data_IF_144193765259
#
_entry.id   IF_144193765259
#
_cell.length_a   1.000
_cell.length_b   1.000
_cell.length_c   1.000
_cell.angle_alpha   90.00
_cell.angle_beta   90.00
_cell.angle_gamma   90.00
#
_symmetry.space_group_name_H-M   'P 1'
#
loop_
_entity.id
_entity.type
_entity.pdbx_description
1 polymer ?
#
# COMPACT_ATOMS: atom_id res chain seq x y z
N UNK A 1 5.93 1.23 28.20
CA UNK A 1 3.96 1.56 27.67
C UNK A 1 3.87 2.50 27.82
N UNK A 2 4.64 3.70 26.88
CA UNK A 2 3.92 4.91 26.65
C UNK A 2 3.40 4.54 24.95
N UNK A 3 2.55 4.11 24.76
CA UNK A 3 1.44 4.57 23.40
C UNK A 3 1.23 5.97 23.38
N UNK A 4 2.29 7.51 22.89
CA UNK A 4 1.78 7.85 22.52
C UNK A 4 0.00 8.52 22.28
N UNK A 5 -0.73 8.90 23.29
CA UNK A 5 -1.96 9.26 23.01
C UNK A 5 -2.25 10.69 22.62
N UNK A 6 -2.54 10.44 21.03
CA UNK A 6 -2.66 11.65 20.10
C UNK A 6 -4.28 11.21 20.48
N UNK A 7 -4.32 12.77 20.99
CA UNK A 7 -5.74 13.20 21.24
C UNK A 7 -6.57 14.43 19.84
N UNK A 8 -6.13 13.02 18.66
CA UNK A 8 -7.86 14.20 17.75
C UNK A 8 -8.58 14.18 18.05
N UNK A 9 -9.56 14.91 18.05
CA UNK A 9 -10.75 15.45 18.40
C UNK A 9 -11.72 14.65 17.48
N UNK A 10 -12.99 14.37 18.07
CA UNK A 10 -14.13 13.83 17.08
C UNK A 10 -14.68 14.22 15.68
N UNK A 11 -14.25 15.48 15.38
CA UNK A 11 -14.17 16.50 14.69
C UNK A 11 -12.86 15.91 13.39
N UNK A 12 -11.75 16.23 13.77
CA UNK A 12 -10.53 16.04 13.27
C UNK A 12 -10.58 14.59 12.84
N UNK A 13 -11.31 13.62 13.29
CA UNK A 13 -11.33 12.00 13.06
C UNK A 13 -12.91 11.95 11.69
N UNK A 14 -13.88 12.81 12.19
CA UNK A 14 -15.07 12.85 11.38
C UNK A 14 -14.09 13.40 10.08
N UNK A 15 -13.73 14.73 9.38
CA UNK A 15 -13.06 15.10 8.33
C UNK A 15 -12.25 14.63 7.70
N UNK A 16 -11.31 13.56 8.53
CA UNK A 16 -10.68 12.22 7.96
C UNK A 16 -11.34 11.42 7.25
N UNK A 17 -12.98 10.94 7.91
CA UNK A 17 -13.87 10.06 7.27
C UNK A 17 -14.23 10.53 6.15
N UNK A 18 -14.56 11.74 5.74
CA UNK A 18 -15.10 12.45 4.92
C UNK A 18 -14.32 12.21 3.55
N UNK A 19 -13.22 12.28 4.37
CA UNK A 19 -11.65 12.39 2.63
C UNK A 19 -11.48 10.98 2.35
N UNK A 20 -11.93 10.06 3.05
CA UNK A 20 -11.51 8.55 2.98
C UNK A 20 -12.81 8.39 1.94
N UNK A 21 -14.01 8.87 2.31
CA UNK A 21 -15.19 8.73 1.38
C UNK A 21 -14.96 8.46 0.10
N UNK A 22 -14.12 9.08 -1.02
CA UNK A 22 -13.67 9.11 -2.01
C UNK A 22 -13.29 7.46 -2.87
N UNK A 23 -14.53 6.59 -2.87
CA UNK A 23 -14.16 5.10 -3.16
C UNK A 23 -13.90 4.93 -4.40
N UNK A 24 -12.90 4.29 -4.70
CA UNK A 24 -12.93 4.10 -6.47
C UNK A 24 -13.42 2.69 -6.52
N UNK A 25 -14.39 3.09 -7.65
CA UNK A 25 -15.34 1.60 -8.53
C UNK A 25 -14.08 1.24 -9.19
N UNK A 26 -13.86 0.28 -8.86
CA UNK A 26 -13.36 -0.38 -10.40
C UNK A 26 -13.59 -1.03 -11.30
N UNK A 27 -12.84 -0.16 -12.27
CA UNK A 27 -13.51 -0.24 -13.82
C UNK A 27 -12.17 -0.96 -14.31
N UNK A 28 -12.94 -2.14 -15.21
CA UNK A 28 -12.19 -3.18 -16.07
C UNK A 28 -10.66 -2.76 -16.51
N UNK A 29 -11.15 -1.35 -16.89
CA UNK A 29 -9.84 -0.45 -17.65
C UNK A 29 -8.99 -0.03 -17.12
N UNK A 30 -9.37 -0.02 -15.53
CA UNK A 30 -8.26 0.70 -14.54
C UNK A 30 -7.27 -0.59 -14.32
N UNK A 31 -7.82 -1.83 -14.35
CA UNK A 31 -7.02 -3.23 -13.70
C UNK A 31 -6.24 -3.82 -15.18
N UNK A 32 -6.83 -3.31 -16.56
CA UNK A 32 -6.31 -3.58 -17.45
C UNK A 32 -4.75 -2.77 -17.92
N UNK A 33 -5.17 -1.59 -17.35
CA UNK A 33 -4.08 -0.15 -17.21
C UNK A 33 -2.92 -0.79 -16.89
N UNK A 34 -3.46 -1.44 -14.82
CA UNK A 34 -2.08 -1.70 -13.55
C UNK A 34 -1.51 -2.94 -14.20
N UNK A 35 -2.33 -3.96 -14.96
CA UNK A 35 -1.65 -5.24 -15.89
C UNK A 35 -0.73 -4.66 -16.65
N UNK A 36 -0.87 -3.63 -17.91
CA UNK A 36 -0.43 -3.76 -19.15
C UNK A 36 1.00 -2.95 -18.45
N UNK A 37 0.79 -2.04 -17.83
CA UNK A 37 2.06 -1.34 -16.77
C UNK A 37 3.50 -2.18 -16.42
N UNK A 38 2.68 -2.83 -15.09
CA UNK A 38 3.64 -4.42 -14.33
C UNK A 38 4.26 -4.86 -15.37
N UNK A 39 3.37 -5.84 -16.74
CA UNK A 39 4.25 -6.45 -17.75
C UNK A 39 4.99 -5.63 -18.35
N UNK A 40 4.80 -4.54 -18.38
CA UNK A 40 6.09 -3.66 -19.10
C UNK A 40 7.11 -3.59 -18.65
N UNK A 41 6.53 -2.82 -17.34
CA UNK A 41 8.03 -2.84 -15.74
C UNK A 41 8.74 -4.32 -16.16
N UNK A 42 8.57 -5.21 -15.83
CA UNK A 42 8.74 -7.00 -15.95
C UNK A 42 9.31 -6.81 -17.31
N UNK A 43 9.00 -6.77 -18.31
CA UNK A 43 9.94 -6.93 -19.39
C UNK A 43 10.95 -5.67 -19.86
N UNK A 44 11.05 -4.61 -19.37
CA UNK A 44 11.93 -3.83 -19.71
C UNK A 44 13.13 -3.84 -18.79
N UNK A 45 12.67 -4.33 -17.07
CA UNK A 45 13.63 -4.32 -16.67
C UNK A 45 14.81 -5.60 -16.45
N UNK A 46 14.22 -6.75 -17.66
CA UNK A 46 15.26 -7.22 -18.06
C UNK A 46 16.14 -7.27 -19.78
N UNK A 47 14.94 -5.97 -20.26
CA UNK A 47 15.96 -5.51 -21.76
C UNK A 47 16.05 -4.02 -21.70
N UNK A 48 17.12 -4.18 -23.04
CA UNK A 48 17.57 -2.66 -22.96
C UNK A 48 16.87 -1.71 -23.29
N UNK A 49 15.44 -2.09 -23.66
CA UNK A 49 14.11 -0.49 -23.97
C UNK A 49 13.98 -0.07 -23.38
N UNK A 50 14.47 0.24 -22.27
CA UNK A 50 14.85 1.46 -21.53
C UNK A 50 14.00 3.15 -21.52
N UNK A 51 13.51 3.23 -23.14
CA UNK A 51 13.05 4.76 -22.95
C UNK A 51 11.74 4.76 -23.58
N UNK A 52 10.85 3.92 -23.96
CA UNK A 52 9.37 3.84 -24.47
C UNK A 52 8.69 4.32 -23.66
N UNK A 53 7.63 5.51 -24.05
CA UNK A 53 6.46 5.47 -22.94
C UNK A 53 5.72 4.97 -22.58
N UNK A 54 5.31 4.79 -21.61
CA UNK A 54 4.09 3.43 -20.73
C UNK A 54 2.86 3.52 -21.79
N UNK A 55 2.66 4.18 -22.99
CA UNK A 55 1.26 3.83 -23.55
C UNK A 55 1.79 3.09 -24.94
N UNK A 56 2.48 2.21 -25.70
CA UNK A 56 2.88 1.54 -26.55
C UNK A 56 1.93 0.41 -26.91
N UNK A 57 0.98 0.72 -27.73
CA UNK A 57 0.05 0.27 -29.09
C UNK A 57 0.71 -1.30 -28.86
N UNK A 58 1.67 -1.47 -29.67
CA UNK A 58 2.87 -2.53 -30.00
C UNK A 58 2.85 -2.91 -29.16
N UNK A 59 3.49 -2.67 -27.79
CA UNK A 59 3.87 -3.60 -26.66
C UNK A 59 1.99 -4.18 -25.81
N UNK A 60 1.29 -3.72 -26.07
CA UNK A 60 -0.51 -4.51 -25.89
C UNK A 60 -0.24 -5.11 -27.09
N UNK A 61 0.09 -5.16 -28.38
CA UNK A 61 -0.44 -6.50 -29.11
C UNK A 61 0.21 -7.21 -28.94
N UNK A 62 1.60 -7.57 -29.08
CA UNK A 62 2.49 -8.32 -28.52
C UNK A 62 1.90 -8.89 -27.36
N UNK A 63 1.42 -8.13 -26.05
CA UNK A 63 1.18 -8.94 -25.01
C UNK A 63 -0.79 -10.01 -25.70
N UNK A 64 -1.18 -9.50 -26.10
CA UNK A 64 -2.23 -10.26 -26.89
C UNK A 64 -1.89 -11.29 -27.97
N UNK A 65 -0.95 -11.36 -28.88
CA UNK A 65 -0.29 -12.24 -29.58
C UNK A 65 0.69 -13.14 -28.82
N UNK A 66 1.06 -13.17 -27.72
CA UNK A 66 2.46 -14.24 -27.07
C UNK A 66 2.43 -14.09 -25.97
N UNK A 67 1.60 -13.40 -24.81
CA UNK A 67 1.80 -13.28 -23.73
C UNK A 67 0.04 -13.50 -22.91
N UNK A 68 -1.05 -13.77 -23.82
CA UNK A 68 -1.94 -13.69 -23.53
C UNK A 68 -2.66 -14.40 -21.97
N UNK A 69 -2.25 -15.41 -21.76
CA UNK A 69 -2.29 -16.34 -20.75
C UNK A 69 -1.93 -15.73 -19.53
N UNK A 70 -0.64 -15.27 -19.39
CA UNK A 70 0.10 -14.38 -18.83
C UNK A 70 -0.91 -13.05 -18.04
N UNK A 71 -1.03 -12.41 -19.40
CA UNK A 71 -1.80 -11.41 -18.75
C UNK A 71 -3.54 -11.51 -18.33
N UNK A 72 -4.01 -12.73 -18.94
CA UNK A 72 -5.38 -12.95 -17.89
C UNK A 72 -5.33 -13.60 -16.63
N UNK A 73 -4.26 -14.25 -16.29
CA UNK A 73 -3.92 -14.74 -15.01
C UNK A 73 -3.24 -13.20 -14.26
N UNK A 74 -2.39 -11.95 -14.46
CA UNK A 74 -2.34 -11.08 -13.95
C UNK A 74 -3.75 -9.91 -13.42
N UNK A 75 -4.30 -10.53 -14.39
CA UNK A 75 -5.84 -9.39 -14.48
C UNK A 75 -6.46 -10.34 -13.56
N UNK A 76 -6.74 -11.15 -13.94
CA UNK A 76 -7.09 -11.88 -12.64
C UNK A 76 -7.11 -11.88 -10.96
N UNK A 77 -5.33 -11.83 -11.01
CA UNK A 77 -5.24 -11.23 -9.48
C UNK A 77 -5.08 -9.73 -9.17
N UNK A 78 -4.98 -9.25 -9.98
CA UNK A 78 -5.46 -7.59 -9.83
C UNK A 78 -6.86 -7.28 -9.74
N UNK A 79 -8.08 -7.81 -10.31
CA UNK A 79 -9.38 -7.68 -10.21
C UNK A 79 -10.02 -8.48 -9.10
N UNK A 80 -9.39 -9.19 -8.48
CA UNK A 80 -9.85 -9.50 -6.97
C UNK A 80 -8.96 -8.78 -6.01
N UNK A 81 -8.04 -8.13 -6.10
CA UNK A 81 -7.60 -7.28 -5.09
C UNK A 81 -8.26 -6.02 -5.26
N UNK A 82 -8.94 -5.79 -6.11
CA UNK A 82 -9.61 -4.23 -6.46
C UNK A 82 -10.89 -4.43 -6.38
N UNK A 83 -11.58 -5.65 -6.17
CA UNK A 83 -13.01 -5.85 -5.67
C UNK A 83 -12.46 -5.17 -4.48
N UNK A 84 -14.37 -4.81 -4.14
CA UNK A 84 -15.16 -3.89 -3.46
C UNK A 84 -14.59 -2.54 -3.33
N UNK A 85 -14.78 -1.73 -2.58
CA UNK A 85 -14.28 -0.46 -1.88
C UNK A 85 -12.79 -0.39 -1.74
N UNK A 86 -11.91 0.58 -2.60
CA UNK A 86 -10.40 0.97 -2.08
C UNK A 86 -10.19 2.49 -1.82
N UNK A 87 -9.64 3.09 -0.85
CA UNK A 87 -9.17 4.16 -0.70
C UNK A 87 -7.35 4.23 -0.56
N UNK A 88 -6.85 4.96 -0.68
CA UNK A 88 -5.57 5.77 -0.57
C UNK A 88 -5.30 5.38 0.91
N UNK A 89 -4.03 4.72 1.32
CA UNK A 89 -3.74 4.05 3.22
C UNK A 89 -3.06 5.06 3.42
N UNK A 90 -3.38 6.60 3.26
CA UNK A 90 -2.62 7.02 4.22
C UNK A 90 -4.01 8.53 4.15
N UNK A 91 -4.70 9.30 5.08
CA UNK A 91 -5.95 9.65 4.89
C UNK A 91 -5.25 11.40 4.77
N UNK A 92 -5.21 11.70 3.87
CA UNK A 92 -4.87 13.26 3.96
C UNK A 92 -5.03 13.61 2.11
N UNK A 93 -5.41 15.12 1.99
CA UNK A 93 -5.69 15.20 0.98
C UNK A 93 -4.52 15.37 -0.57
N UNK A 94 -3.55 14.61 -0.17
CA UNK A 94 -2.12 14.77 -1.15
C UNK A 94 -1.25 16.22 -0.76
N UNK A 95 -1.86 17.08 -0.55
CA UNK A 95 -0.92 18.38 -0.26
C UNK A 95 -1.62 19.19 0.76
N UNK A 96 -0.68 20.26 1.33
CA UNK A 96 -0.95 21.01 2.37
C UNK A 96 -1.91 22.32 1.41
N UNK A 97 -1.97 23.29 2.62
CA UNK A 97 -2.72 24.28 2.35
C UNK A 97 -2.46 25.30 1.26
N UNK A 98 -0.43 25.36 0.98
CA UNK A 98 0.00 25.88 -0.02
C UNK A 98 0.12 25.08 -1.05
N UNK A 99 -0.38 23.66 -1.56
CA UNK A 99 -0.20 22.54 -2.51
C UNK A 99 0.94 22.01 -2.41
N UNK A 100 1.95 21.74 -1.32
CA UNK A 100 2.77 21.03 -1.39
C UNK A 100 2.46 19.77 -1.19
N UNK A 101 2.73 18.70 -2.00
CA UNK A 101 2.65 17.56 -1.31
C UNK A 101 3.07 16.92 0.07
N UNK A 102 2.02 16.34 1.15
CA UNK A 102 2.62 15.98 2.29
C UNK A 102 3.09 14.57 2.34
N UNK A 103 3.03 13.50 1.64
CA UNK A 103 3.75 12.54 1.24
C UNK A 103 4.64 12.16 -0.54
N UNK A 104 5.19 11.39 -0.27
CA UNK A 104 6.00 10.87 -2.03
C UNK A 104 6.05 9.46 -1.62
N UNK A 105 6.22 9.00 -3.05
CA UNK A 105 6.86 7.46 -2.95
C UNK A 105 6.94 6.84 -4.40
N UNK A 106 7.93 5.95 -4.54
CA UNK A 106 8.39 5.58 -5.84
C UNK A 106 8.24 3.87 -6.03
N UNK A 107 8.14 3.91 -7.21
CA UNK A 107 8.20 2.28 -7.82
C UNK A 107 9.37 1.34 -7.37
N UNK A 108 9.78 1.69 -6.00
CA UNK A 108 10.52 0.61 -5.17
C UNK A 108 10.24 -1.25 -4.86
N UNK A 109 9.40 -1.38 -5.31
CA UNK A 109 8.90 -3.22 -5.39
C UNK A 109 10.64 -3.56 -5.93
N UNK A 110 10.86 -4.63 -5.56
CA UNK A 110 11.84 -5.73 -5.66
C UNK A 110 13.08 -5.27 -5.80
N UNK A 111 13.44 -3.94 -5.11
CA UNK A 111 14.45 -3.37 -4.94
C UNK A 111 15.52 -4.16 -3.85
N UNK A 112 16.75 -3.99 -4.06
CA UNK A 112 17.53 -4.63 -3.17
C UNK A 112 17.20 -3.93 -1.86
N UNK A 113 17.47 -4.89 -0.53
CA UNK A 113 17.65 -4.56 1.05
C UNK A 113 18.54 -5.17 1.86
N UNK A 114 19.43 -4.49 1.97
CA UNK A 114 20.27 -5.12 3.15
C UNK A 114 20.14 -5.16 4.48
N UNK A 115 19.23 -4.12 5.02
CA UNK A 115 18.95 -4.75 6.77
C UNK A 115 18.07 -5.74 6.53
N UNK A 116 18.64 -6.84 7.36
CA UNK A 116 18.21 -8.34 7.85
C UNK A 116 18.88 -9.70 6.70
N UNK A 117 19.64 -9.53 6.18
CA UNK A 117 20.10 -10.37 4.85
C UNK A 117 19.67 -9.74 3.56
N UNK A 118 20.29 -10.35 2.53
CA UNK A 118 20.14 -10.18 1.30
C UNK A 118 18.42 -10.42 0.85
N UNK A 119 17.47 -9.43 0.83
CA UNK A 119 16.28 -9.67 0.65
C UNK A 119 15.66 -8.38 -0.45
N UNK A 120 14.50 -8.97 -1.15
CA UNK A 120 14.00 -7.77 -1.75
C UNK A 120 12.75 -6.88 -1.55
N UNK A 121 11.99 -5.68 -1.65
CA UNK A 121 11.65 -4.82 -0.94
C UNK A 121 10.14 -5.59 -1.38
N UNK A 122 9.70 -6.07 -0.68
CA UNK A 122 8.31 -6.70 -0.60
C UNK A 122 7.05 -5.93 -0.76
N UNK A 123 6.80 -4.35 -1.13
CA UNK A 123 5.94 -3.37 -0.56
C UNK A 123 6.52 -1.89 -1.59
N UNK A 124 5.32 -1.20 -1.20
CA UNK A 124 5.98 0.75 -1.31
C UNK A 124 6.31 1.13 -0.14
N UNK A 125 7.14 2.02 -0.34
CA UNK A 125 7.78 3.29 1.36
C UNK A 125 6.90 4.64 0.69
N UNK A 126 5.66 4.63 1.86
CA UNK A 126 5.08 6.18 1.66
C UNK A 126 5.83 7.01 2.30
N UNK A 127 6.43 7.75 1.89
CA UNK A 127 7.29 8.71 2.60
C UNK A 127 7.01 10.08 3.27
N UNK A 128 6.71 10.28 4.40
CA UNK A 128 6.55 11.91 5.16
C UNK A 128 7.25 12.43 4.38
N UNK A 129 6.63 13.66 4.19
CA UNK A 129 7.60 15.07 3.75
C UNK A 129 7.53 15.74 5.13
N UNK A 130 6.91 15.83 6.33
CA UNK A 130 6.72 16.28 7.42
C UNK A 130 7.51 14.41 8.21
N UNK A 131 8.34 14.72 8.22
CA UNK A 131 9.28 13.35 9.47
C UNK A 131 9.20 13.46 10.32
N UNK A 132 7.48 13.44 11.23
CA UNK A 132 6.84 13.58 12.29
C UNK A 132 6.33 12.35 12.63
N UNK A 133 6.69 11.03 13.49
CA UNK A 133 5.80 9.94 13.82
C UNK A 133 4.70 10.31 14.72
N UNK A 134 3.31 9.80 14.10
CA UNK A 134 2.38 9.90 14.68
C UNK A 134 1.60 10.98 13.75
N UNK A 135 2.25 11.94 13.09
CA UNK A 135 1.13 13.20 12.60
C UNK A 135 0.41 12.68 11.13
N UNK A 136 0.58 11.62 10.48
CA UNK A 136 -0.08 11.31 9.48
C UNK A 136 -0.84 9.91 9.52
N UNK A 137 -2.38 10.11 9.50
CA UNK A 137 -2.90 8.95 9.49
C UNK A 137 -2.93 7.61 8.51
N UNK A 138 -2.91 6.63 8.95
CA UNK A 138 -2.93 5.25 8.09
C UNK A 138 -4.40 4.48 8.11
N UNK A 139 -4.72 4.38 7.11
CA UNK A 139 -6.55 3.72 7.04
C UNK A 139 -6.63 2.73 5.95
N UNK A 140 -7.53 2.16 6.38
CA UNK A 140 -7.64 0.46 5.73
C UNK A 140 -7.74 1.02 4.19
N UNK A 141 -6.81 0.29 3.44
CA UNK A 141 -7.41 0.44 2.14
C UNK A 141 -8.55 -0.61 1.25
N UNK A 142 -8.96 -1.25 2.47
CA UNK A 142 -9.79 -2.05 1.91
C UNK A 142 -11.12 -2.66 2.96
N UNK A 143 -11.98 -2.87 2.28
CA UNK A 143 -13.00 -3.62 3.47
C UNK A 143 -11.91 -5.24 3.97
N UNK A 144 -12.25 -5.86 5.26
CA UNK A 144 -11.44 -6.64 5.18
C UNK A 144 -11.85 -7.40 6.61
N UNK A 145 -10.88 -8.01 7.36
CA UNK A 145 -10.79 -8.48 9.19
C UNK A 145 -9.03 -7.99 9.27
N UNK A 146 -8.73 -7.45 10.25
CA UNK A 146 -7.86 -7.53 10.90
C UNK A 146 -7.16 -8.79 11.45
N UNK A 147 -6.26 -9.27 10.40
CA UNK A 147 -5.57 -10.80 10.86
C UNK A 147 -4.25 -10.82 11.67
N UNK A 148 -3.62 -9.64 11.76
CA UNK A 148 -2.64 -9.46 11.83
C UNK A 148 -2.28 -8.29 12.76
N UNK A 149 -2.08 -7.98 14.05
CA UNK A 149 -1.58 -6.89 14.81
C UNK A 149 -0.51 -7.06 15.60
N UNK A 150 0.69 -6.05 15.75
CA UNK A 150 1.58 -6.42 16.93
C UNK A 150 3.07 -6.16 16.33
N UNK A 151 4.27 -6.28 16.93
CA UNK A 151 5.17 -6.10 16.41
C UNK A 151 6.16 -7.36 15.42
N UNK A 152 6.95 -6.60 14.42
CA UNK A 152 7.95 -7.90 14.11
C UNK A 152 9.18 -6.83 14.02
N UNK A 153 10.36 -7.63 13.83
CA UNK A 153 12.00 -7.18 14.35
C UNK A 153 11.86 -5.99 13.06
N UNK A 154 11.49 -6.62 11.61
CA UNK A 154 11.64 -5.38 10.45
C UNK A 154 10.56 -4.45 9.82
N UNK A 155 9.38 -4.77 10.77
CA UNK A 155 8.05 -4.15 10.34
C UNK A 155 7.49 -3.09 11.14
N UNK A 156 8.53 -3.31 12.81
CA UNK A 156 7.78 -2.43 13.65
C UNK A 156 6.69 -2.74 14.55
N UNK A 157 5.83 -2.13 14.53
CA UNK A 157 4.12 -1.82 14.80
C UNK A 157 3.50 -2.19 13.33
N UNK A 158 2.60 -3.20 13.13
CA UNK A 158 2.25 -3.61 12.08
C UNK A 158 0.67 -4.09 12.36
N UNK A 159 -0.01 -3.67 10.92
CA UNK A 159 -1.48 -3.99 10.90
C UNK A 159 -1.56 -5.02 9.65
N UNK A 160 -2.04 -6.30 9.75
CA UNK A 160 -2.63 -6.85 8.30
C UNK A 160 -4.08 -6.94 8.45
N UNK A 161 -4.53 -6.33 7.44
CA UNK A 161 -6.02 -6.70 6.67
C UNK A 161 -6.07 -7.79 5.84
N UNK A 162 -7.25 -8.79 6.10
CA UNK A 162 -7.49 -9.99 4.79
C UNK A 162 -8.47 -9.18 4.23
N UNK A 163 -8.77 -9.32 2.84
CA UNK A 163 -10.13 -8.45 1.96
C UNK A 163 -10.75 -10.23 1.72
N UNK A 164 -12.30 -9.71 1.77
CA UNK A 164 -13.19 -10.96 1.50
C UNK A 164 -12.44 -11.78 0.63
N UNK A 165 -11.75 -11.48 -0.62
CA UNK A 165 -11.13 -11.94 -1.26
C UNK A 165 -10.12 -12.79 -1.05
N UNK A 166 -9.38 -12.95 0.11
CA UNK A 166 -8.30 -13.85 0.49
C UNK A 166 -7.11 -12.59 0.36
N UNK A 167 -6.97 -11.75 -0.32
CA UNK A 167 -5.66 -10.46 -0.31
C UNK A 167 -5.39 -9.45 0.83
N UNK A 168 -4.27 -9.91 1.16
CA UNK A 168 -3.84 -9.57 2.83
C UNK A 168 -2.96 -8.19 2.32
N UNK A 169 -3.35 -7.21 3.27
CA UNK A 169 -2.65 -5.87 2.92
C UNK A 169 -2.08 -5.50 4.02
N UNK A 170 -0.55 -5.85 4.34
CA UNK A 170 0.07 -5.02 5.25
C UNK A 170 0.29 -3.61 5.18
N UNK A 171 0.47 -2.74 6.35
CA UNK A 171 1.02 -1.80 7.00
C UNK A 171 1.83 -1.42 8.26
N UNK A 172 3.10 -1.35 7.59
CA UNK A 172 4.05 -1.35 8.62
C UNK A 172 4.56 -0.40 9.19
N UNK A 173 5.65 -0.28 9.74
CA UNK A 173 6.45 1.10 10.46
C UNK A 173 5.25 2.13 11.36
N UNK A 174 4.26 1.47 11.42
CA UNK A 174 3.58 2.45 12.65
C UNK A 174 3.90 3.46 13.93
N UNK A 175 3.51 4.41 14.05
CA UNK A 175 3.82 4.81 15.24
C UNK A 175 3.13 4.18 16.72
N UNK A 176 1.68 4.47 15.98
CA UNK A 176 0.53 3.60 17.32
C UNK A 176 -0.58 3.53 16.41
N UNK A 177 -1.45 2.86 16.96
CA UNK A 177 -2.67 2.04 16.44
C UNK A 177 -4.09 2.57 16.71
N UNK A 178 -4.42 2.87 16.18
CA UNK A 178 -6.04 3.34 16.42
C UNK A 178 -6.86 2.31 17.79
N UNK A 179 -7.68 3.71 18.95
CA UNK A 179 -7.77 3.00 19.74
C UNK A 179 -8.92 2.09 19.65
N UNK A 180 -8.90 1.20 20.87
CA UNK A 180 -9.93 -0.10 20.61
C UNK A 180 -9.62 -0.63 19.39
N UNK A 181 -8.62 -1.01 18.06
CA UNK A 181 -8.95 -1.35 17.32
C UNK A 181 -7.77 -2.71 17.72
N UNK A 182 -8.40 -3.76 17.65
CA UNK A 182 -7.90 -5.41 17.62
C UNK A 182 -8.12 -6.21 16.88
N UNK A 183 -7.08 -7.18 16.75
CA UNK A 183 -6.81 -8.73 16.13
C UNK A 183 -8.35 -8.99 16.26
N UNK A 184 -8.91 -9.33 15.01
CA UNK A 184 -10.43 -10.06 14.70
C UNK A 184 -11.40 -8.92 14.57
N UNK A 185 -10.96 -7.90 14.48
CA UNK A 185 -12.24 -6.60 14.09
C UNK A 185 -12.28 -6.54 12.21
N UNK A 186 -13.47 -6.71 12.42
CA UNK A 186 -13.94 -6.31 11.05
C UNK A 186 -14.14 -4.37 10.80
N UNK A 187 -13.14 -4.22 9.66
CA UNK A 187 -12.75 -2.94 8.94
C UNK A 187 -13.58 -2.40 7.81
N UNK A 188 -13.97 -1.07 7.30
CA UNK A 188 -14.22 -0.77 6.18
C UNK A 188 -13.06 -0.10 5.52
N UNK A 189 -12.91 -0.05 3.79
CA UNK A 189 -12.09 0.87 3.41
C UNK A 189 -12.17 1.95 4.13
N UNK A 190 -11.57 2.84 4.55
CA UNK A 190 -10.94 4.36 5.12
C UNK A 190 -11.07 4.19 6.58
N UNK A 191 -11.37 2.98 7.32
CA UNK A 191 -11.21 3.11 8.77
C UNK A 191 -10.01 3.14 9.64
N UNK A 192 -9.71 3.99 10.20
CA UNK A 192 -8.25 4.67 10.83
C UNK A 192 -7.51 3.24 11.81
N UNK A 193 -6.62 2.89 10.93
CA UNK A 193 -5.91 1.93 11.75
C UNK A 193 -4.77 2.48 12.79
N UNK A 194 -4.09 3.22 12.37
CA UNK A 194 -3.19 3.95 13.54
C UNK A 194 -2.23 5.03 12.97
N UNK A 195 -1.21 5.63 13.33
CA UNK A 195 -0.39 6.59 12.91
C UNK A 195 0.68 6.19 11.89
N UNK A 196 1.59 6.64 10.92
CA UNK A 196 2.46 6.78 10.12
C UNK A 196 3.57 6.79 11.12
N UNK A 197 4.88 6.15 11.47
CA UNK A 197 5.97 6.44 12.38
C UNK A 197 7.36 5.85 11.60
N UNK A 198 8.29 5.30 12.22
CA UNK A 198 9.40 4.87 12.39
C UNK A 198 10.25 3.99 12.74
N UNK A 199 9.31 2.65 13.32
CA UNK A 199 9.06 1.67 14.58
C UNK A 199 9.57 0.57 13.79
N UNK A 200 10.28 -0.20 13.86
CA UNK A 200 11.40 -1.17 13.74
C UNK A 200 12.66 -1.20 13.69
N UNK A 201 13.16 -2.64 12.51
CA UNK A 201 14.84 -2.55 12.42
C UNK A 201 15.60 -3.36 13.74
N UNK A 202 14.73 -3.84 14.73
CA UNK A 202 15.29 -4.23 16.12
C UNK A 202 14.46 -5.05 17.21
N UNK A 203 14.35 -4.90 18.35
CA UNK A 203 13.55 -5.58 19.07
C UNK A 203 12.43 -4.06 19.32
N UNK A 204 11.09 -4.88 19.76
CA UNK A 204 9.77 -4.36 20.38
C UNK A 204 10.24 -2.93 20.90
N UNK A 205 9.54 -2.15 20.19
CA UNK A 205 10.16 -0.92 20.59
C UNK A 205 10.72 0.18 19.76
N UNK A 206 11.72 -0.36 19.24
CA UNK A 206 12.88 0.35 18.48
C UNK A 206 12.42 1.28 17.32
N UNK A 207 12.75 2.54 17.51
CA UNK A 207 12.20 3.72 16.55
C UNK A 207 13.84 4.43 16.16
N UNK A 208 13.40 5.59 14.85
CA UNK A 208 14.13 5.94 14.47
C UNK A 208 15.92 5.83 13.72
N UNK A 209 15.40 4.51 13.34
CA UNK A 209 16.10 3.94 12.34
C UNK A 209 16.12 4.62 10.63
N UNK A 210 15.10 5.19 10.36
CA UNK A 210 14.75 5.19 9.00
C UNK A 210 13.98 6.28 9.44
N UNK A 211 13.60 7.30 7.99
CA UNK A 211 13.01 8.68 8.01
C UNK A 211 11.22 7.95 8.09
N UNK A 212 10.08 8.61 9.01
CA UNK A 212 8.99 8.45 9.25
C UNK A 212 8.66 8.12 7.57
N UNK A 213 7.61 6.96 7.64
CA UNK A 213 6.88 6.48 6.24
C UNK A 213 6.06 5.51 6.74
N UNK A 214 5.00 4.65 6.08
CA UNK A 214 4.55 3.53 5.41
C UNK A 214 5.19 2.95 4.60
N UNK A 215 5.58 1.74 5.34
CA UNK A 215 5.99 0.51 4.47
C UNK A 215 4.16 -0.14 3.99
N UNK A 216 4.13 -0.37 3.03
CA UNK A 216 2.83 -0.69 2.57
C UNK A 216 2.75 -1.97 1.47
N UNK A 217 2.68 -3.25 1.67
CA UNK A 217 2.98 -4.00 1.02
C UNK A 217 1.34 -5.20 0.63
N UNK A 218 1.35 -5.77 -0.37
CA UNK A 218 0.15 -6.17 -1.04
C UNK A 218 0.38 -8.05 -1.28
N UNK A 219 -0.49 -8.84 -0.39
CA UNK A 219 -0.20 -10.31 -0.64
C UNK A 219 -1.17 -11.29 -1.65
N UNK A 220 -0.60 -12.07 -1.87
CA UNK A 220 -2.09 -13.01 -2.17
C UNK A 220 -1.48 -14.63 -2.32
N UNK A 221 -2.61 -15.25 -1.70
CA UNK A 221 -2.20 -16.80 -1.87
C UNK A 221 -2.45 -17.31 -3.07
N UNK A 222 -1.31 -18.33 -3.58
CA UNK A 222 -1.29 -19.10 -4.85
C UNK A 222 -0.52 -20.21 -4.59
N UNK A 223 -1.75 -21.34 -4.21
CA UNK A 223 -1.26 -22.52 -3.78
C UNK A 223 -0.34 -22.98 -2.90
N UNK A 224 -1.31 -22.59 -1.32
CA UNK A 224 -0.58 -22.26 -0.51
C UNK A 224 0.97 -21.36 0.12
N UNK A 225 1.06 -20.90 -1.06
CA UNK A 225 2.17 -19.87 -1.06
C UNK A 225 2.08 -18.13 -1.11
N UNK A 226 2.40 -17.89 -0.06
CA UNK A 226 2.03 -16.09 -0.16
C UNK A 226 3.22 -16.05 -1.18
N UNK A 227 2.03 -15.00 -2.18
CA UNK A 227 3.44 -14.09 -2.99
C UNK A 227 2.54 -12.64 -2.92
N UNK A 228 3.63 -11.75 -2.80
CA UNK A 228 3.98 -10.07 -2.37
C UNK A 228 3.83 -9.58 -4.27
N UNK A 229 2.88 -9.03 -4.43
CA UNK A 229 2.56 -7.97 -5.90
C UNK A 229 3.35 -6.13 -5.64
N UNK A 230 3.88 -6.36 -6.85
CA UNK A 230 3.99 -4.47 -6.85
C UNK A 230 2.65 -3.37 -6.44
N UNK A 231 2.55 -2.93 -5.38
CA UNK A 231 1.53 -2.49 -4.97
C UNK A 231 1.17 -0.80 -5.65
N UNK A 232 2.60 -0.19 -6.28
CA UNK A 232 3.18 1.01 -6.61
C UNK A 232 1.40 1.45 -7.77
N UNK A 233 1.32 0.54 -8.85
CA UNK A 233 0.49 0.84 -9.72
C UNK A 233 -1.13 1.17 -9.58
N UNK A 234 -1.25 0.39 -8.11
CA UNK A 234 -2.55 0.28 -6.94
C UNK A 234 -2.68 1.71 -6.40
N UNK A 235 -1.13 2.03 -6.00
CA UNK A 235 -1.07 3.15 -5.19
C UNK A 235 -1.65 4.60 -5.95
N UNK A 236 -0.75 4.96 -7.38
CA UNK A 236 -1.19 5.69 -8.71
C UNK A 236 -2.58 6.15 -8.66
N UNK A 237 -3.04 4.49 -8.85
CA UNK A 237 -4.48 4.53 -9.19
C UNK A 237 -5.56 5.24 -8.29
N UNK A 238 -5.07 5.40 -7.11
CA UNK A 238 -6.12 5.48 -5.64
C UNK A 238 -5.54 6.90 -5.67
N UNK A 239 -4.50 7.74 -5.98
CA UNK A 239 -4.29 8.94 -5.34
C UNK A 239 -4.69 9.95 -6.54
N UNK A 240 -4.37 9.62 -8.31
CA UNK A 240 -5.58 10.48 -8.91
C UNK A 240 -6.65 10.44 -8.73
N UNK A 241 -7.66 9.87 -7.95
CA UNK A 241 -8.94 10.31 -7.65
C UNK A 241 -9.02 10.54 -6.00
N UNK A 242 -7.58 11.24 -5.55
CA UNK A 242 -8.27 12.07 -4.20
C UNK A 242 -8.11 14.15 -4.99
#
# INVERSE_FOLDING_TARGET
>A
DEMRNINMTDEEVEELYVLSEKTVKTNKRVIADIVYENMFKAYTEGNILKKQKQNNVLFRMCVDLFAKEAYEKCYEIYESLMEGNKVFPVATNGSDNSGKKVYGYEDSWGFDRSYGGDRKHEGTDIMAEKNTPGYYPVVSMTDGVVTEKGWLEKGGWRIGITAPTGAYFYYAHLDSYAAGLQKGDTVKAGTLLGYMGDTGYGQEGTRGKFPVHLHFGVYYDKNGEEKTIDPYRLLRCLETKL
#
